data_IF_987811525322
#
_entry.id   IF_987811525322
#
_cell.length_a   1.000
_cell.length_b   1.000
_cell.length_c   1.000
_cell.angle_alpha   90.00
_cell.angle_beta   90.00
_cell.angle_gamma   90.00
#
_symmetry.space_group_name_H-M   'P 1'
#
loop_
_entity.id
_entity.type
_entity.pdbx_description
1 polymer ?
#
# COMPACT_ATOMS: atom_id res chain seq x y z
N UNK A 1 -8.90 17.93 -6.50
CA UNK A 1 -9.86 17.92 -6.75
C UNK A 1 -10.53 17.49 -5.04
N UNK A 2 -11.15 17.75 -4.39
CA UNK A 2 -12.00 17.22 -3.14
C UNK A 2 -13.49 17.49 -3.58
N UNK A 3 -14.15 16.88 -4.02
CA UNK A 3 -15.44 16.57 -4.44
C UNK A 3 -16.16 16.64 -3.22
N UNK A 4 -17.50 17.44 -2.58
CA UNK A 4 -17.99 16.80 -1.46
C UNK A 4 -18.55 15.23 -1.01
N UNK A 5 -19.39 14.79 0.17
CA UNK A 5 -19.53 13.29 -0.12
C UNK A 5 -20.69 12.94 -0.53
N UNK A 6 -21.49 14.02 -0.40
CA UNK A 6 -23.15 14.12 -0.81
C UNK A 6 -22.79 13.57 -2.42
N UNK A 7 -22.41 14.76 -2.78
CA UNK A 7 -22.02 14.03 -4.28
C UNK A 7 -21.02 13.02 -5.07
N UNK A 8 -20.35 12.31 -4.01
CA UNK A 8 -19.99 11.07 -4.51
C UNK A 8 -20.93 10.49 -4.40
N UNK A 9 -21.37 10.14 -3.21
CA UNK A 9 -22.28 9.47 -3.28
C UNK A 9 -23.54 9.70 -3.82
N UNK A 10 -24.14 10.25 -4.53
CA UNK A 10 -25.11 10.78 -5.53
C UNK A 10 -24.58 9.98 -7.03
N UNK A 11 -23.11 10.01 -7.10
CA UNK A 11 -22.45 9.88 -8.57
C UNK A 11 -22.75 8.39 -8.77
N UNK A 12 -22.03 7.57 -7.16
CA UNK A 12 -22.29 6.41 -7.37
C UNK A 12 -23.49 5.93 -7.20
N UNK A 13 -24.79 6.16 -6.63
CA UNK A 13 -25.90 5.93 -6.61
C UNK A 13 -26.33 5.76 -8.03
N UNK A 14 -25.91 6.62 -8.71
CA UNK A 14 -26.53 6.90 -10.02
C UNK A 14 -26.10 5.77 -11.17
N UNK A 15 -25.27 5.62 -10.71
CA UNK A 15 -24.65 3.92 -11.37
C UNK A 15 -24.92 3.06 -11.07
N UNK A 16 -25.26 2.87 -9.88
CA UNK A 16 -25.25 1.53 -9.49
C UNK A 16 -26.92 1.12 -10.17
N UNK A 17 -27.74 2.08 -10.04
CA UNK A 17 -28.60 1.86 -10.35
C UNK A 17 -29.40 1.35 -11.35
N UNK A 18 -28.48 1.61 -12.34
CA UNK A 18 -28.87 0.86 -13.68
C UNK A 18 -28.10 -0.79 -13.62
N UNK A 19 -27.04 -0.54 -12.95
CA UNK A 19 -26.59 -2.08 -12.97
C UNK A 19 -27.45 -2.97 -11.85
N UNK A 20 -27.65 -2.48 -10.57
CA UNK A 20 -28.41 -3.30 -9.70
C UNK A 20 -29.73 -3.27 -9.75
N UNK A 21 -30.37 -2.20 -10.55
CA UNK A 21 -31.69 -2.28 -10.53
C UNK A 21 -32.48 -1.48 -9.31
N UNK A 22 -31.11 -1.04 -8.39
CA UNK A 22 -32.33 -0.81 -6.95
C UNK A 22 -32.38 0.53 -7.48
N UNK A 23 -33.50 0.99 -7.00
CA UNK A 23 -34.14 2.34 -7.35
C UNK A 23 -34.37 3.18 -5.62
N UNK A 24 -34.78 2.18 -4.61
CA UNK A 24 -34.30 3.11 -3.10
C UNK A 24 -33.32 3.55 -2.81
N UNK A 25 -33.22 4.80 -1.77
CA UNK A 25 -31.75 5.52 -1.47
C UNK A 25 -31.13 4.33 0.18
N UNK A 26 -30.19 4.72 -0.22
CA UNK A 26 -29.67 3.88 0.95
C UNK A 26 -29.79 4.15 2.35
N UNK A 27 -30.38 3.42 3.17
CA UNK A 27 -30.40 3.41 4.76
C UNK A 27 -29.30 4.22 5.42
N UNK A 28 -28.09 3.92 4.83
CA UNK A 28 -26.57 4.54 5.33
C UNK A 28 -25.85 4.41 4.59
N UNK A 29 -24.73 5.74 4.31
CA UNK A 29 -23.64 5.64 3.42
C UNK A 29 -22.41 6.27 4.38
N UNK A 30 -21.22 5.23 4.03
CA UNK A 30 -19.82 5.74 4.36
C UNK A 30 -19.38 6.52 3.28
N UNK A 31 -18.71 7.71 3.15
CA UNK A 31 -17.14 7.98 2.27
C UNK A 31 -16.00 8.18 2.58
N UNK A 32 -15.10 7.36 2.44
CA UNK A 32 -13.97 7.73 2.96
C UNK A 32 -12.80 7.73 1.65
N UNK A 33 -11.89 8.82 1.80
CA UNK A 33 -10.81 9.02 1.37
C UNK A 33 -9.34 8.56 1.73
N UNK A 34 -8.88 8.18 0.73
CA UNK A 34 -7.20 7.16 1.33
C UNK A 34 -6.34 7.99 0.37
N UNK A 35 -5.91 9.52 0.67
CA UNK A 35 -5.03 10.00 0.06
C UNK A 35 -3.40 9.30 -0.10
N UNK A 36 -3.37 9.33 -0.98
CA UNK A 36 -1.45 8.19 -1.45
C UNK A 36 -1.85 6.99 -1.26
N UNK A 37 -2.70 6.44 -1.05
CA UNK A 37 -2.90 4.62 -0.24
C UNK A 37 -2.70 3.72 -1.15
N UNK A 38 -2.51 4.15 -2.12
CA UNK A 38 -2.04 2.76 -3.09
C UNK A 38 -0.68 3.33 -4.12
N UNK A 39 0.64 3.08 -3.86
CA UNK A 39 1.62 2.67 -4.59
C UNK A 39 1.27 2.30 -6.10
N UNK A 40 2.01 3.58 -6.78
CA UNK A 40 1.74 3.31 -8.39
C UNK A 40 3.26 3.16 -8.54
N UNK A 41 3.75 2.13 -9.28
CA UNK A 41 4.99 1.19 -9.82
C UNK A 41 5.29 1.82 -11.25
N UNK A 42 5.58 2.59 -11.52
CA UNK A 42 6.26 3.45 -12.52
C UNK A 42 7.11 2.37 -13.42
N UNK A 43 7.38 2.35 -14.35
CA UNK A 43 8.63 1.75 -15.34
C UNK A 43 9.74 2.28 -14.69
N UNK A 44 10.41 1.42 -14.53
CA UNK A 44 11.73 1.59 -13.68
C UNK A 44 11.69 1.46 -12.09
N UNK A 45 10.57 0.87 -12.03
CA UNK A 45 10.41 0.85 -10.01
C UNK A 45 11.17 -0.30 -9.63
N UNK A 46 11.18 -1.59 -10.43
CA UNK A 46 12.04 -2.52 -9.63
C UNK A 46 13.68 -2.32 -9.54
N UNK A 47 14.41 -1.32 -10.26
CA UNK A 47 15.80 -0.38 -10.41
C UNK A 47 15.75 0.29 -9.72
N UNK A 48 14.47 1.55 -8.89
CA UNK A 48 14.74 2.37 -7.80
C UNK A 48 14.72 1.53 -6.37
N UNK A 49 13.86 0.51 -6.26
CA UNK A 49 13.98 -0.08 -5.37
C UNK A 49 15.23 -0.71 -5.30
N UNK A 50 15.91 -1.62 -6.17
CA UNK A 50 17.18 -2.51 -5.75
C UNK A 50 18.23 -0.94 -5.46
N UNK A 51 18.18 0.33 -5.67
CA UNK A 51 18.77 1.29 -5.62
C UNK A 51 18.67 1.46 -4.04
N UNK A 52 17.55 1.71 -3.58
CA UNK A 52 17.43 1.81 -2.23
C UNK A 52 17.77 0.52 -1.34
N UNK A 53 17.21 -0.63 -1.81
CA UNK A 53 18.12 -1.87 -1.19
C UNK A 53 19.67 -1.86 -0.92
N UNK A 54 20.10 -1.68 -2.18
CA UNK A 54 21.79 -1.37 -2.03
C UNK A 54 22.37 -0.09 -0.99
N UNK A 55 21.48 0.93 -0.66
CA UNK A 55 21.80 2.37 0.13
C UNK A 55 21.56 1.72 1.57
N UNK A 56 20.31 0.71 1.92
CA UNK A 56 19.65 0.39 2.85
C UNK A 56 21.06 -0.47 3.77
N UNK A 57 21.60 -1.12 2.52
CA UNK A 57 22.68 -2.61 2.97
C UNK A 57 23.77 -1.93 3.45
N UNK A 58 24.11 -0.40 3.12
CA UNK A 58 25.19 0.42 3.93
C UNK A 58 25.46 0.52 5.72
N UNK A 59 23.88 0.61 5.71
CA UNK A 59 23.65 0.77 7.39
C UNK A 59 23.33 0.02 8.10
N UNK A 60 24.05 -0.10 8.77
CA UNK A 60 24.23 -1.36 9.89
C UNK A 60 22.75 -1.28 10.84
N UNK A 61 21.54 -2.24 11.14
CA UNK A 61 20.77 -1.72 11.86
C UNK A 61 19.33 -1.26 11.15
N UNK A 62 19.70 -1.41 10.01
CA UNK A 62 18.66 -1.00 9.23
C UNK A 62 17.79 -1.75 8.02
N UNK A 63 16.64 -1.67 7.97
CA UNK A 63 15.90 -2.48 6.74
C UNK A 63 14.51 -2.35 6.33
N UNK A 64 13.99 -2.27 5.19
CA UNK A 64 12.87 -2.02 4.81
C UNK A 64 11.89 -2.81 4.22
N UNK A 65 10.62 -2.83 4.62
CA UNK A 65 9.53 -3.55 4.27
C UNK A 65 8.29 -2.80 3.89
N UNK A 66 7.20 -3.64 3.27
CA UNK A 66 6.01 -2.80 2.77
C UNK A 66 5.44 -2.28 1.50
N UNK A 67 4.46 -1.93 1.15
CA UNK A 67 3.86 -1.89 0.13
C UNK A 67 4.57 -0.66 -1.11
N UNK A 68 5.48 0.11 -0.73
CA UNK A 68 6.25 1.05 -1.99
C UNK A 68 7.44 -0.24 -2.45
N UNK A 69 7.63 -1.16 -1.89
CA UNK A 69 8.78 -1.83 -2.99
C UNK A 69 8.37 -3.45 -3.51
N UNK A 70 8.06 -4.64 -2.99
CA UNK A 70 7.85 -5.68 -3.63
C UNK A 70 6.22 -6.27 -4.22
N UNK A 71 5.96 -5.47 -4.15
CA UNK A 71 4.06 -5.94 -4.04
C UNK A 71 3.34 -5.57 -3.29
N UNK A 72 2.22 -4.99 -3.89
CA UNK A 72 0.96 -3.98 -2.68
C UNK A 72 0.14 -4.96 -2.22
N UNK A 73 0.60 -6.28 -2.69
CA UNK A 73 -0.66 -6.62 -1.79
C UNK A 73 -0.66 -7.14 0.08
N UNK A 74 -1.77 -7.41 0.79
CA UNK A 74 -1.30 -7.95 2.20
C UNK A 74 -0.30 -9.21 2.15
N UNK A 75 -0.34 -10.13 1.71
CA UNK A 75 0.23 -10.90 2.09
C UNK A 75 1.70 -10.63 1.18
N UNK A 76 2.27 -10.23 0.43
CA UNK A 76 3.99 -8.84 -0.39
C UNK A 76 4.36 -8.53 0.83
N UNK A 77 3.28 -7.59 1.40
CA UNK A 77 3.82 -6.72 2.55
C UNK A 77 3.98 -7.44 3.88
N UNK A 78 3.41 -8.72 4.24
CA UNK A 78 3.29 -9.32 5.90
C UNK A 78 5.24 -10.00 5.25
N UNK A 79 5.36 -10.53 4.29
CA UNK A 79 6.31 -11.26 3.85
C UNK A 79 7.47 -10.67 3.83
N UNK A 80 7.11 -9.39 3.38
CA UNK A 80 8.51 -8.31 3.23
C UNK A 80 9.04 -8.22 4.60
N UNK A 81 7.56 -7.81 5.42
CA UNK A 81 8.21 -7.86 6.95
C UNK A 81 8.88 -8.87 7.80
N UNK A 82 8.31 -9.92 7.53
CA UNK A 82 9.40 -10.98 7.55
C UNK A 82 10.61 -11.08 7.72
N UNK A 83 11.02 -10.75 6.26
CA UNK A 83 12.02 -11.16 5.63
C UNK A 83 13.24 -10.02 6.22
N UNK A 84 12.63 -8.72 6.03
CA UNK A 84 13.36 -7.65 6.82
C UNK A 84 13.74 -7.87 8.07
N UNK A 85 12.93 -8.29 9.00
CA UNK A 85 13.14 -9.03 10.71
C UNK A 85 14.23 -10.12 10.52
N UNK A 86 14.21 -10.71 9.86
CA UNK A 86 15.42 -12.18 9.56
C UNK A 86 16.28 -11.53 9.43
N UNK A 87 16.40 -10.76 8.38
CA UNK A 87 17.59 -10.27 7.96
C UNK A 87 18.04 -9.02 9.20
N UNK A 88 17.58 -8.49 10.13
CA UNK A 88 17.57 -7.62 10.70
C UNK A 88 18.50 -8.54 11.91
N UNK A 89 18.10 -9.29 12.54
CA UNK A 89 18.10 -10.17 13.45
C UNK A 89 19.65 -10.92 13.24
N UNK A 90 19.60 -11.36 11.88
CA UNK A 90 20.97 -12.14 11.38
C UNK A 90 21.94 -11.16 11.90
N UNK A 91 22.06 -9.77 11.07
CA UNK A 91 23.28 -8.70 11.31
C UNK A 91 23.48 -7.93 13.14
N UNK A 92 22.54 -8.48 13.35
CA UNK A 92 22.51 -7.89 15.01
C UNK A 92 23.31 -9.82 15.34
N UNK A 93 23.27 -10.78 15.28
CA UNK A 93 23.71 -11.56 15.69
C UNK A 93 25.41 -12.09 15.44
N UNK A 94 25.31 -11.81 13.91
CA UNK A 94 26.40 -11.47 13.45
C UNK A 94 27.88 -10.52 13.45
N UNK A 95 27.83 -9.55 14.45
CA UNK A 95 28.38 -9.22 15.24
C UNK A 95 28.73 -9.09 16.97
N UNK A 96 28.16 -10.55 17.23
CA UNK A 96 28.67 -10.96 18.15
C UNK A 96 29.27 -12.39 18.67
N UNK A 97 29.80 -12.64 16.97
CA UNK A 97 30.95 -13.85 17.25
C UNK A 97 31.70 -13.51 15.92
#
# INVERSE_FOLDING_TARGET
>A
YIQDDERMAETVRAELSGILLIKSKPVFTIVKRYPNAMPQYHVGHMDLVERINKEIRKLDGLEVAGNAFGGVGMPDCVNSGERAAERLLQSLFSGYF
#
